data_IF_990459990254
#
_entry.id   IF_990459990254
#
_cell.length_a   1.000
_cell.length_b   1.000
_cell.length_c   1.000
_cell.angle_alpha   90.00
_cell.angle_beta   90.00
_cell.angle_gamma   90.00
#
_symmetry.space_group_name_H-M   'P 1'
#
loop_
_entity.id
_entity.type
_entity.pdbx_description
1 polymer ?
#
# COMPACT_ATOMS: atom_id res chain seq x y z
N UNK A 1 4.24 34.78 4.22
CA UNK A 1 4.96 33.18 4.94
C UNK A 1 6.40 33.93 5.55
N UNK A 2 6.38 34.45 6.72
CA UNK A 2 7.76 34.99 7.61
C UNK A 2 8.67 34.15 7.25
N UNK A 3 10.28 34.35 7.16
CA UNK A 3 11.49 33.56 6.63
C UNK A 3 11.49 32.39 7.81
N UNK A 4 10.61 32.43 9.35
CA UNK A 4 10.94 31.71 10.44
C UNK A 4 10.09 30.69 9.72
N UNK A 5 9.19 30.44 9.15
CA UNK A 5 8.46 28.96 8.90
C UNK A 5 9.10 28.47 7.63
N UNK A 6 10.08 28.61 6.97
CA UNK A 6 11.21 27.80 6.54
C UNK A 6 11.90 26.88 6.71
N UNK A 7 12.45 27.32 8.34
CA UNK A 7 13.16 26.54 9.06
C UNK A 7 13.20 25.46 9.67
N UNK A 8 11.81 25.07 9.38
CA UNK A 8 11.01 23.77 9.74
C UNK A 8 11.09 22.51 8.90
N UNK A 9 10.79 23.05 7.06
CA UNK A 9 10.39 22.50 6.32
C UNK A 9 12.32 21.71 5.90
N UNK A 10 12.25 20.51 5.67
CA UNK A 10 13.42 19.53 5.10
C UNK A 10 13.21 19.95 3.47
N UNK A 11 14.78 19.54 2.90
CA UNK A 11 14.96 20.22 2.09
C UNK A 11 13.99 18.35 1.09
N UNK A 12 13.61 19.47 -0.27
CA UNK A 12 13.03 18.31 -1.34
C UNK A 12 13.62 16.95 -1.33
N UNK A 13 15.01 16.78 -1.47
CA UNK A 13 15.93 15.46 -1.41
C UNK A 13 16.20 15.12 -0.11
N UNK A 14 15.76 15.45 0.89
CA UNK A 14 15.58 14.86 1.97
C UNK A 14 13.82 14.11 1.96
N UNK A 15 13.13 14.44 1.63
CA UNK A 15 11.47 14.28 1.63
C UNK A 15 11.97 12.97 0.64
N UNK A 16 12.85 13.31 -0.76
CA UNK A 16 12.97 12.04 -1.71
C UNK A 16 13.85 10.77 -0.86
N UNK A 17 14.75 11.05 -0.23
CA UNK A 17 15.27 10.11 -0.07
C UNK A 17 14.44 9.29 0.96
N UNK A 18 13.76 9.91 2.24
CA UNK A 18 13.04 9.74 3.17
C UNK A 18 11.61 8.41 2.93
N UNK A 19 11.54 9.37 1.70
CA UNK A 19 9.92 8.30 0.93
C UNK A 19 10.95 7.31 0.21
N UNK A 20 11.99 7.20 -0.15
CA UNK A 20 12.65 5.50 -1.05
C UNK A 20 13.02 4.81 -0.25
N UNK A 21 13.20 5.51 1.25
CA UNK A 21 13.68 4.60 2.23
C UNK A 21 12.17 3.55 2.79
N UNK A 22 11.41 4.66 3.22
CA UNK A 22 9.81 3.96 3.58
C UNK A 22 9.11 3.33 2.47
N UNK A 23 9.24 3.91 0.83
CA UNK A 23 8.79 2.86 0.07
C UNK A 23 9.22 1.52 -0.29
N UNK A 24 11.04 1.44 0.47
CA UNK A 24 11.32 0.18 0.23
C UNK A 24 11.38 -0.81 1.45
N UNK A 25 10.97 -0.35 2.62
CA UNK A 25 10.15 -0.67 3.94
C UNK A 25 9.11 -1.61 3.49
N UNK A 26 7.86 -1.06 3.22
CA UNK A 26 6.70 -0.84 2.65
C UNK A 26 6.64 -2.32 2.06
N UNK A 27 7.24 -2.21 0.98
CA UNK A 27 7.46 -3.09 0.00
C UNK A 27 8.30 -4.57 0.38
N UNK A 28 8.87 -4.55 1.17
CA UNK A 28 9.93 -5.93 1.74
C UNK A 28 8.57 -5.92 2.88
N UNK A 29 8.23 -5.18 3.54
CA UNK A 29 7.28 -6.02 4.48
C UNK A 29 5.95 -6.73 4.15
N UNK A 30 5.79 -5.79 3.24
CA UNK A 30 4.23 -6.30 2.20
C UNK A 30 4.56 -7.80 1.48
N UNK A 31 5.86 -7.80 1.08
CA UNK A 31 6.26 -8.96 -0.21
C UNK A 31 6.39 -10.03 1.34
N UNK A 32 7.17 -9.86 2.32
CA UNK A 32 7.36 -10.82 3.36
C UNK A 32 5.59 -11.31 4.22
N UNK A 33 4.96 -10.31 4.47
CA UNK A 33 3.54 -10.56 4.85
C UNK A 33 2.76 -11.91 3.78
N UNK A 34 2.67 -11.07 2.90
CA UNK A 34 1.53 -11.85 1.95
C UNK A 34 2.09 -12.65 1.04
N UNK A 35 3.07 -12.49 0.31
CA UNK A 35 3.90 -13.52 -0.33
C UNK A 35 4.48 -14.69 0.49
N UNK A 36 5.26 -14.29 1.79
CA UNK A 36 5.92 -15.54 2.67
C UNK A 36 5.22 -16.00 3.02
N UNK A 37 4.64 -14.94 4.38
CA UNK A 37 3.62 -15.47 5.33
C UNK A 37 2.27 -16.00 5.36
N UNK A 38 1.31 -15.55 4.94
CA UNK A 38 0.32 -16.10 3.96
C UNK A 38 -0.31 -16.88 3.00
N UNK A 39 0.89 -16.43 2.29
CA UNK A 39 0.96 -17.59 0.72
C UNK A 39 1.89 -19.04 1.31
N UNK A 40 2.40 -19.03 2.72
CA UNK A 40 3.23 -20.48 3.55
C UNK A 40 1.73 -20.81 3.82
N UNK A 41 1.14 -20.25 4.97
CA UNK A 41 0.39 -20.11 6.16
C UNK A 41 -0.93 -20.69 5.74
N UNK A 42 -1.96 -19.80 4.77
CA UNK A 42 -3.13 -20.21 4.21
C UNK A 42 -3.28 -21.16 3.13
N UNK A 43 -3.97 -22.37 3.49
CA UNK A 43 -4.25 -23.24 2.48
C UNK A 43 -5.74 -23.14 1.77
N UNK A 44 -5.96 -22.52 0.73
CA UNK A 44 -6.78 -22.29 -0.24
C UNK A 44 -8.09 -23.57 0.08
N UNK A 45 -8.98 -23.00 0.42
CA UNK A 45 -10.54 -24.15 0.39
C UNK A 45 -10.30 -24.58 1.83
N UNK A 46 -9.07 -25.40 2.78
CA UNK A 46 -9.16 -26.08 3.65
C UNK A 46 -8.75 -25.11 4.85
N UNK A 47 -9.72 -25.23 5.66
CA UNK A 47 -10.29 -23.88 6.95
C UNK A 47 -8.99 -25.63 7.89
N UNK A 48 -8.81 -26.41 8.01
CA UNK A 48 -8.33 -27.15 8.98
C UNK A 48 -7.19 -26.79 8.69
N UNK A 49 -6.45 -27.15 7.73
CA UNK A 49 -5.03 -27.74 7.44
C UNK A 49 -4.32 -26.01 7.78
N UNK A 50 -5.20 -24.93 7.40
CA UNK A 50 -4.90 -23.26 7.69
C UNK A 50 -4.81 -23.16 8.63
N UNK A 51 -5.16 -23.73 9.92
CA UNK A 51 -5.57 -23.61 11.39
C UNK A 51 -4.40 -24.12 12.23
N UNK A 52 -4.61 -25.54 11.26
CA UNK A 52 -3.04 -26.07 11.72
C UNK A 52 -1.57 -25.39 11.57
N UNK A 53 -1.73 -24.39 10.44
CA UNK A 53 -0.05 -24.18 10.03
C UNK A 53 0.00 -23.26 10.36
N UNK A 54 -0.94 -22.42 10.84
CA UNK A 54 -1.10 -20.75 11.66
C UNK A 54 -0.74 -21.15 13.38
N UNK A 55 -1.64 -22.09 13.83
CA UNK A 55 -1.03 -22.40 14.97
C UNK A 55 0.51 -23.10 15.24
N UNK A 56 0.96 -23.80 14.32
CA UNK A 56 2.66 -24.13 14.00
C UNK A 56 3.73 -23.07 14.08
N UNK A 57 3.14 -21.80 13.46
CA UNK A 57 3.56 -21.13 13.20
C UNK A 57 3.20 -19.69 13.28
N UNK A 58 2.66 -19.60 14.64
CA UNK A 58 1.65 -18.24 15.73
C UNK A 58 2.89 -17.07 15.51
N UNK A 59 4.10 -17.49 16.02
CA UNK A 59 5.01 -16.10 15.90
C UNK A 59 5.00 -15.73 14.73
N UNK A 60 5.68 -16.38 13.18
CA UNK A 60 5.77 -15.92 12.22
C UNK A 60 4.69 -15.13 11.67
N UNK A 61 3.36 -15.78 11.82
CA UNK A 61 1.89 -15.08 11.38
C UNK A 61 1.84 -13.67 12.23
N UNK A 62 2.15 -13.34 13.30
CA UNK A 62 2.49 -12.57 14.86
C UNK A 62 3.14 -11.39 13.85
N UNK A 63 4.54 -11.72 13.35
CA UNK A 63 5.28 -10.81 12.63
C UNK A 63 5.01 -10.56 11.38
N UNK A 64 4.44 -10.75 10.66
CA UNK A 64 3.82 -10.76 9.27
C UNK A 64 2.83 -9.93 9.84
N UNK A 65 1.70 -10.05 10.45
CA UNK A 65 1.19 -9.01 10.61
C UNK A 65 1.75 -7.74 11.65
N UNK A 66 2.49 -8.07 12.60
CA UNK A 66 3.16 -6.51 12.58
C UNK A 66 4.08 -5.58 11.75
N UNK A 67 4.44 -6.51 11.03
CA UNK A 67 5.51 -5.83 9.59
C UNK A 67 4.31 -4.89 8.71
N UNK A 68 3.45 -5.46 8.53
CA UNK A 68 2.35 -4.76 7.61
C UNK A 68 1.28 -3.87 8.57
N UNK A 69 1.27 -3.53 9.51
CA UNK A 69 0.80 -2.78 10.49
C UNK A 69 1.70 -1.63 10.23
N UNK A 70 3.08 -2.11 10.42
CA UNK A 70 4.05 -0.79 10.62
C UNK A 70 3.99 -0.06 9.41
N UNK A 71 3.75 -0.95 7.89
CA UNK A 71 3.50 -0.12 6.57
C UNK A 71 2.47 0.67 6.25
N UNK A 72 1.33 0.52 7.15
CA UNK A 72 -0.15 1.67 7.42
C UNK A 72 0.82 2.51 7.96
N UNK A 73 1.64 2.70 8.83
CA UNK A 73 2.32 3.90 9.23
C UNK A 73 3.12 4.56 8.32
N UNK A 74 3.96 3.90 7.68
CA UNK A 74 4.68 4.19 7.01
C UNK A 74 4.29 4.89 5.83
N UNK A 75 3.20 4.58 5.38
CA UNK A 75 2.49 4.43 3.79
C UNK A 75 1.79 6.37 4.12
N UNK A 76 1.29 6.70 5.64
CA UNK A 76 0.60 7.83 5.72
C UNK A 76 1.63 9.00 6.09
N UNK A 77 3.33 8.58 5.98
CA UNK A 77 4.02 9.38 5.84
C UNK A 77 4.67 9.40 4.52
N UNK A 78 4.13 8.41 3.63
CA UNK A 78 4.98 8.14 2.32
C UNK A 78 3.65 9.34 1.62
N UNK A 79 2.48 9.54 1.96
CA UNK A 79 1.17 10.31 1.08
C UNK A 79 1.65 11.47 1.55
N UNK A 80 1.92 12.04 2.89
CA UNK A 80 3.02 13.36 3.02
C UNK A 80 4.18 13.50 2.34
N UNK A 81 4.64 12.67 2.05
CA UNK A 81 6.17 13.46 1.32
C UNK A 81 5.87 13.30 -0.18
N UNK A 82 4.80 12.52 -0.65
CA UNK A 82 4.52 12.59 -2.18
C UNK A 82 3.62 13.79 -2.42
N UNK A 83 2.76 14.25 -1.57
CA UNK A 83 2.24 15.78 -1.54
C UNK A 83 3.58 17.05 -1.43
N UNK A 84 3.72 16.72 -1.04
CA UNK A 84 5.11 17.39 -0.41
C UNK A 84 5.57 17.72 -1.93
N UNK A 85 6.22 16.81 -2.39
CA UNK A 85 7.36 16.82 -3.39
C UNK A 85 6.61 17.06 -4.92
N UNK A 86 4.74 16.43 -5.03
CA UNK A 86 4.12 17.05 -6.03
C UNK A 86 3.37 17.69 -6.02
N UNK A 87 3.12 18.82 -4.82
CA UNK A 87 2.34 19.57 -5.09
C UNK A 87 2.49 21.02 -6.14
N UNK A 88 3.98 21.26 -6.40
CA UNK A 88 4.92 22.48 -7.16
C UNK A 88 3.78 21.73 -9.04
N UNK A 89 3.38 20.88 -8.98
CA UNK A 89 2.75 20.54 -10.38
C UNK A 89 1.24 20.75 -10.22
N UNK A 90 0.78 20.07 -9.29
CA UNK A 90 -0.94 20.54 -9.25
C UNK A 90 -1.31 19.91 -7.14
N UNK A 91 -1.19 21.44 -6.72
CA UNK A 91 -2.05 20.81 -5.58
C UNK A 91 -2.70 20.29 -5.05
N UNK A 92 -3.92 20.23 -5.51
CA UNK A 92 -4.99 19.89 -5.56
C UNK A 92 -5.29 18.27 -5.88
N UNK A 93 -4.89 17.88 -7.69
CA UNK A 93 -4.08 16.97 -7.54
C UNK A 93 -3.08 15.96 -6.53
N UNK A 94 -2.26 16.57 -6.02
CA UNK A 94 -1.30 16.01 -5.03
C UNK A 94 -2.03 15.50 -3.97
N UNK A 95 -3.21 16.57 -3.09
CA UNK A 95 -3.77 16.65 -2.16
C UNK A 95 -4.60 15.08 -2.39
N UNK A 96 -5.48 15.07 -3.03
CA UNK A 96 -6.55 14.49 -3.42
C UNK A 96 -5.42 12.67 -3.53
N UNK A 97 -4.87 12.81 -4.20
CA UNK A 97 -3.66 11.38 -4.33
C UNK A 97 -3.83 11.19 -2.72
N UNK A 98 -2.85 11.97 -2.13
CA UNK A 98 -2.62 11.68 -0.93
C UNK A 98 -3.65 11.19 0.30
N UNK A 99 -5.14 12.13 -0.12
CA UNK A 99 -5.95 11.87 0.57
C UNK A 99 -6.59 10.03 0.05
N UNK A 100 -6.36 9.81 -1.24
CA UNK A 100 -7.08 8.14 -1.70
C UNK A 100 -6.06 7.71 -0.95
N UNK A 101 -4.65 7.39 -0.49
CA UNK A 101 -4.07 6.88 -0.11
C UNK A 101 -3.85 6.69 1.14
N UNK A 102 -4.33 7.48 2.03
CA UNK A 102 -4.92 7.54 3.57
C UNK A 102 -6.16 6.70 3.45
N UNK A 103 -6.84 6.92 2.50
CA UNK A 103 -8.35 5.98 2.29
C UNK A 103 -7.57 4.44 2.21
N UNK A 104 -6.76 4.34 1.87
CA UNK A 104 -6.01 3.41 1.29
C UNK A 104 -5.96 2.59 2.72
N UNK A 105 -5.19 3.35 3.33
CA UNK A 105 -4.46 3.18 4.33
C UNK A 105 -5.76 2.31 5.55
N UNK A 106 -6.40 3.42 5.53
CA UNK A 106 -7.55 3.30 6.32
C UNK A 106 -8.00 2.08 6.56
N UNK A 107 -8.79 1.51 5.28
CA UNK A 107 -9.52 0.55 4.84
C UNK A 107 -8.71 -0.83 4.72
N UNK A 108 -7.33 -0.74 4.82
CA UNK A 108 -6.23 -1.98 4.71
C UNK A 108 -6.40 -1.99 6.48
N UNK A 109 -6.35 -1.22 7.25
CA UNK A 109 -6.23 -1.20 8.29
C UNK A 109 -7.28 -2.08 9.15
N UNK A 110 -8.40 -1.65 8.88
CA UNK A 110 -9.63 -1.91 9.22
C UNK A 110 -9.60 -3.97 8.95
N UNK A 111 -9.00 -4.12 7.52
CA UNK A 111 -9.01 -5.11 6.86
C UNK A 111 -8.50 -6.06 8.16
N UNK A 112 -7.01 -5.76 8.47
CA UNK A 112 -5.84 -6.51 9.35
C UNK A 112 -7.02 -6.66 10.40
N UNK A 113 -7.53 -6.26 11.10
CA UNK A 113 -8.85 -7.01 12.03
C UNK A 113 -9.13 -7.94 11.68
N UNK A 114 -9.55 -8.78 10.84
CA UNK A 114 -10.30 -9.69 10.54
C UNK A 114 -8.85 -10.78 10.35
N UNK A 115 -7.80 -10.63 10.41
CA UNK A 115 -6.30 -11.25 10.70
C UNK A 115 -6.28 -11.70 12.08
N UNK A 116 -6.45 -10.50 13.11
CA UNK A 116 -6.28 -10.90 14.42
C UNK A 116 -7.95 -11.86 15.14
N UNK A 117 -9.10 -11.19 14.11
CA UNK A 117 -9.71 -12.46 14.78
C UNK A 117 -9.63 -13.96 14.49
N UNK A 118 -9.02 -13.89 13.09
CA UNK A 118 -8.49 -15.30 13.40
C UNK A 118 -7.48 -15.99 13.89
N UNK A 119 -6.85 -15.24 14.60
CA UNK A 119 -5.94 -15.51 15.90
C UNK A 119 -6.34 -15.80 16.55
N UNK A 120 -7.51 -14.78 17.52
CA UNK A 120 -8.44 -14.84 18.87
C UNK A 120 -9.23 -16.33 18.56
N UNK A 121 -9.68 -16.47 16.93
CA UNK A 121 -10.65 -17.47 17.22
C UNK A 121 -9.68 -19.14 17.43
N UNK A 122 -8.85 -18.90 16.84
CA UNK A 122 -7.46 -19.74 16.91
C UNK A 122 -6.67 -20.26 18.36
N UNK A 123 -6.92 -18.96 19.57
CA UNK A 123 -6.28 -19.06 20.80
C UNK A 123 -6.76 -20.19 21.64
N UNK A 124 -6.69 -20.00 22.94
CA UNK A 124 -6.93 -21.49 23.68
C UNK A 124 -7.87 -20.81 24.99
N UNK A 125 -8.42 -19.45 24.83
CA UNK A 125 -9.19 -18.74 25.91
C UNK A 125 -10.44 -19.82 26.08
N UNK A 126 -10.79 -19.78 27.63
CA UNK A 126 -11.58 -20.54 27.82
C UNK A 126 -13.27 -20.59 27.24
N UNK A 127 -14.24 -19.01 26.78
CA UNK A 127 -15.02 -19.19 26.80
C UNK A 127 -14.82 -19.54 24.60
N UNK A 128 -14.23 -20.24 24.21
CA UNK A 128 -14.01 -20.44 22.59
C UNK A 128 -14.35 -22.41 23.14
N UNK A 129 -14.08 -22.72 24.65
CA UNK A 129 -14.26 -24.13 24.20
C UNK A 129 -15.87 -24.11 24.47
N UNK A 130 -16.98 -23.31 24.71
CA UNK A 130 -17.80 -23.31 24.14
C UNK A 130 -18.65 -23.78 22.74
N UNK A 131 -17.28 -23.77 21.34
CA UNK A 131 -17.18 -24.03 20.35
C UNK A 131 -17.02 -25.05 19.99
N UNK A 132 -17.44 -26.39 18.53
CA UNK A 132 -16.50 -27.11 18.21
C UNK A 132 -14.95 -26.91 17.50
N UNK A 133 -13.61 -27.52 17.56
CA UNK A 133 -13.13 -27.07 16.90
C UNK A 133 -13.18 -26.63 15.35
N UNK A 134 -14.21 -27.46 14.75
CA UNK A 134 -14.32 -27.31 13.66
C UNK A 134 -14.96 -26.22 12.91
N UNK A 135 -15.71 -25.31 13.91
CA UNK A 135 -16.66 -24.43 13.65
C UNK A 135 -15.81 -23.25 13.68
N UNK A 136 -14.77 -23.24 15.09
CA UNK A 136 -13.73 -22.34 15.34
C UNK A 136 -12.52 -22.04 13.78
N UNK A 137 -12.15 -23.30 13.33
CA UNK A 137 -11.44 -23.71 11.96
C UNK A 137 -11.98 -22.72 10.77
N UNK A 138 -13.16 -22.83 10.63
CA UNK A 138 -14.17 -22.50 9.44
C UNK A 138 -14.30 -20.81 9.76
N UNK A 139 -14.88 -19.97 10.94
CA UNK A 139 -14.94 -19.28 11.36
C UNK A 139 -13.43 -18.12 10.94
N UNK A 140 -12.38 -18.75 11.85
CA UNK A 140 -10.75 -18.40 11.38
C UNK A 140 -10.43 -18.30 9.98
N UNK A 141 -10.97 -19.18 9.24
CA UNK A 141 -10.63 -18.85 7.56
C UNK A 141 -11.56 -18.16 7.39
N UNK A 142 -12.88 -18.05 7.50
CA UNK A 142 -13.98 -17.02 7.01
C UNK A 142 -13.41 -15.82 7.35
N UNK A 143 -12.64 -15.40 8.52
CA UNK A 143 -12.18 -13.77 8.81
C UNK A 143 -11.02 -13.83 7.51
N UNK A 144 -10.20 -14.91 7.75
CA UNK A 144 -8.85 -13.99 6.63
C UNK A 144 -9.89 -14.37 5.19
N UNK A 145 -10.52 -14.62 4.71
CA UNK A 145 -11.10 -14.43 3.30
C UNK A 145 -12.04 -12.86 3.79
N UNK A 146 -12.49 -12.27 4.51
CA UNK A 146 -13.05 -10.90 4.46
C UNK A 146 -11.85 -9.95 4.67
N UNK A 147 -10.26 -10.53 4.94
CA UNK A 147 -9.24 -10.40 5.02
C UNK A 147 -8.66 -9.38 4.17
N UNK A 148 -9.06 -10.91 3.00
CA UNK A 148 -8.53 -10.53 1.56
C UNK A 148 -9.52 -9.58 0.92
N UNK A 149 -10.91 -10.12 1.02
CA UNK A 149 -11.88 -8.99 0.42
C UNK A 149 -11.41 -7.41 0.79
N UNK A 150 -11.11 -7.26 1.79
CA UNK A 150 -10.81 -6.00 2.25
C UNK A 150 -9.74 -5.55 1.73
N UNK A 151 -8.66 -6.17 1.61
CA UNK A 151 -7.49 -5.82 1.43
C UNK A 151 -7.67 -5.72 -0.31
N UNK A 152 -8.22 -6.56 -1.03
CA UNK A 152 -8.65 -5.88 -2.48
C UNK A 152 -9.81 -4.65 -2.66
N UNK A 153 -10.54 -4.15 -1.67
CA UNK A 153 -11.02 -3.07 -1.65
C UNK A 153 -10.55 -1.55 -1.05
N UNK A 154 -9.73 -1.96 -0.41
CA UNK A 154 -8.38 -0.93 -0.31
C UNK A 154 -7.18 -0.83 -1.69
N UNK A 155 -7.07 -1.41 -2.61
CA UNK A 155 -6.57 -1.16 -3.91
C UNK A 155 -6.99 -0.43 -4.30
N UNK A 156 -8.72 -0.13 -4.68
CA UNK A 156 -9.60 0.54 -5.17
C UNK A 156 -8.86 1.92 -4.99
N UNK A 157 -8.72 2.44 -4.13
CA UNK A 157 -8.45 3.75 -3.54
C UNK A 157 -6.53 4.19 -3.98
N UNK A 158 -6.16 2.93 -3.88
CA UNK A 158 -4.49 2.78 -3.98
C UNK A 158 -4.37 3.17 -5.58
N UNK A 159 -4.92 2.13 -6.49
CA UNK A 159 -5.02 2.59 -7.87
C UNK A 159 -5.75 3.63 -8.33
N UNK A 160 -6.41 4.59 -7.44
CA UNK A 160 -6.52 6.36 -7.78
C UNK A 160 -5.47 6.73 -7.15
N UNK A 161 -4.88 6.07 -6.50
CA UNK A 161 -3.46 7.23 -5.93
C UNK A 161 -2.63 7.37 -6.45
N UNK A 162 -2.15 5.86 -7.04
CA UNK A 162 -1.20 5.33 -7.66
C UNK A 162 -1.00 6.24 -9.45
N UNK A 163 -2.71 6.39 -10.03
CA UNK A 163 -2.76 6.94 -10.88
C UNK A 163 -2.31 8.37 -11.41
N UNK A 164 -3.03 8.77 -10.20
CA UNK A 164 -3.13 10.60 -10.11
C UNK A 164 -1.37 10.87 -9.53
N UNK A 165 -0.92 10.20 -8.77
CA UNK A 165 0.56 10.26 -8.61
C UNK A 165 1.37 9.93 -9.73
N UNK A 166 1.07 8.95 -10.57
CA UNK A 166 1.65 8.57 -11.83
C UNK A 166 1.74 9.49 -12.54
N UNK A 167 0.57 10.39 -12.87
CA UNK A 167 0.06 11.16 -14.01
C UNK A 167 1.14 12.92 -13.59
N UNK A 168 1.48 13.02 -11.84
CA UNK A 168 1.96 13.97 -11.41
C UNK A 168 3.58 13.83 -11.70
N UNK A 169 3.93 12.51 -11.72
CA UNK A 169 5.61 12.69 -12.00
C UNK A 169 5.59 12.62 -13.18
N UNK A 170 4.68 12.45 -14.29
CA UNK A 170 4.49 12.65 -15.62
C UNK A 170 4.90 13.95 -15.91
N UNK A 171 4.49 14.78 -15.53
CA UNK A 171 4.13 15.95 -15.63
C UNK A 171 5.09 16.92 -15.09
N UNK A 172 5.89 16.13 -13.67
CA UNK A 172 6.30 17.06 -12.67
C UNK A 172 7.79 18.04 -13.80
N UNK A 173 8.81 17.27 -14.81
CA UNK A 173 9.84 17.53 -15.20
C UNK A 173 11.28 17.39 -14.50
N UNK A 174 10.72 16.87 -13.14
CA UNK A 174 12.15 16.51 -12.41
C UNK A 174 12.09 15.26 -11.53
N UNK A 175 11.29 14.68 -12.16
CA UNK A 175 10.96 12.77 -12.05
C UNK A 175 11.09 12.47 -13.30
N UNK A 176 11.33 10.64 -13.42
CA UNK A 176 11.27 10.26 -14.35
C UNK A 176 10.27 9.85 -15.47
N UNK A 177 9.90 10.45 -16.19
CA UNK A 177 8.22 10.29 -16.91
C UNK A 177 8.12 8.98 -16.93
N UNK A 178 8.96 7.87 -17.12
CA UNK A 178 8.67 6.59 -17.34
C UNK A 178 8.27 5.31 -16.48
N UNK A 179 8.73 5.81 -15.08
CA UNK A 179 8.28 5.77 -13.45
C UNK A 179 6.98 5.92 -13.52
N UNK A 180 6.63 7.53 -14.22
CA UNK A 180 4.99 7.71 -14.07
C UNK A 180 4.25 7.22 -14.45
N UNK A 181 4.45 6.96 -15.58
CA UNK A 181 3.41 6.07 -16.75
C UNK A 181 3.23 4.78 -15.90
N UNK A 182 4.28 4.13 -15.44
CA UNK A 182 4.29 2.86 -15.16
C UNK A 182 3.15 2.55 -13.85
N UNK A 183 3.60 3.99 -13.25
CA UNK A 183 3.06 3.63 -12.03
C UNK A 183 1.18 4.28 -12.49
N UNK A 184 1.17 5.17 -13.27
CA UNK A 184 -0.28 5.20 -13.83
C UNK A 184 -0.96 4.12 -14.40
N UNK A 185 -0.09 3.16 -15.46
CA UNK A 185 -0.60 2.14 -15.33
C UNK A 185 -0.72 0.62 -14.68
N UNK A 186 -0.17 0.83 -13.71
CA UNK A 186 -0.17 0.09 -12.57
C UNK A 186 -1.55 0.31 -11.69
N UNK A 187 -1.48 1.77 -11.42
CA UNK A 187 -2.89 2.40 -10.68
C UNK A 187 -3.81 1.87 -11.47
N UNK A 188 -4.08 2.09 -12.73
CA UNK A 188 -5.17 1.78 -13.32
C UNK A 188 -5.79 0.05 -13.37
N UNK A 189 -4.32 -1.23 -13.37
CA UNK A 189 -4.87 -1.93 -12.78
C UNK A 189 -5.22 -2.37 -11.60
N UNK A 190 -4.60 -1.83 -10.33
CA UNK A 190 -5.26 -2.32 -9.34
C UNK A 190 -6.70 -1.84 -9.07
N UNK A 191 -7.15 -0.53 -10.21
CA UNK A 191 -9.00 -0.17 -9.98
C UNK A 191 -9.27 -1.46 -10.70
N UNK A 192 -9.26 -2.19 -11.95
CA UNK A 192 -9.29 -3.09 -12.69
C UNK A 192 -9.57 -4.46 -11.84
N UNK A 193 -8.75 -4.78 -10.99
CA UNK A 193 -8.76 -5.84 -10.43
C UNK A 193 -9.94 -5.86 -9.21
N UNK A 194 -9.96 -4.68 -8.13
CA UNK A 194 -10.28 -4.43 -7.15
C UNK A 194 -12.12 -4.38 -7.89
N UNK A 195 -12.62 -3.98 -8.81
CA UNK A 195 -13.59 -4.13 -9.13
C UNK A 195 -14.09 -5.49 -9.55
N UNK A 196 -13.42 -6.35 -10.43
CA UNK A 196 -13.10 -7.25 -11.12
C UNK A 196 -13.40 -8.47 -9.42
N UNK A 197 -12.39 -8.10 -8.72
CA UNK A 197 -12.60 -9.32 -7.65
C UNK A 197 -14.16 -8.99 -6.92
N UNK A 198 -15.28 -7.91 -7.39
CA UNK A 198 -16.30 -8.20 -6.60
C UNK A 198 -17.30 -8.11 -7.50
N UNK A 199 -16.87 -8.19 -8.80
CA UNK A 199 -17.92 -8.30 -10.01
C UNK A 199 -17.86 -9.99 -10.89
N UNK A 200 -16.76 -10.17 -10.64
CA UNK A 200 -15.99 -11.31 -11.41
C UNK A 200 -15.04 -11.99 -10.47
N UNK A 201 -15.16 -12.62 -9.26
CA UNK A 201 -14.06 -13.34 -8.63
C UNK A 201 -13.06 -13.97 -8.86
N UNK A 202 -13.53 -14.96 -9.70
CA UNK A 202 -12.79 -15.96 -10.32
C UNK A 202 -11.93 -15.62 -11.64
N UNK A 203 -12.67 -14.70 -12.67
CA UNK A 203 -11.75 -13.99 -13.60
C UNK A 203 -10.84 -13.29 -12.95
N UNK A 204 -11.11 -12.24 -11.69
CA UNK A 204 -10.16 -11.58 -10.92
C UNK A 204 -8.86 -11.90 -10.59
N UNK A 205 -9.06 -13.49 -10.17
CA UNK A 205 -8.06 -14.20 -9.19
C UNK A 205 -7.50 -14.86 -10.49
N UNK A 206 -8.09 -15.54 -11.20
CA UNK A 206 -7.18 -16.39 -12.21
C UNK A 206 -6.57 -15.62 -13.55
N UNK A 207 -6.58 -14.40 -13.84
CA UNK A 207 -6.56 -13.84 -15.10
C UNK A 207 -5.84 -12.68 -14.46
N UNK A 208 -6.55 -11.98 -13.71
CA UNK A 208 -5.63 -10.25 -13.63
C UNK A 208 -4.97 -10.37 -12.82
N UNK A 209 -5.14 -11.00 -11.79
CA UNK A 209 -3.92 -11.10 -10.70
C UNK A 209 -1.99 -10.65 -10.64
N UNK A 210 -1.92 -12.21 -12.04
CA UNK A 210 -0.76 -12.31 -12.35
C UNK A 210 0.10 -10.90 -13.19
N UNK A 211 -1.08 -10.57 -14.13
CA UNK A 211 -0.57 -9.94 -14.85
C UNK A 211 -0.96 -8.35 -14.63
N UNK A 212 -1.63 -8.26 -13.38
CA UNK A 212 -1.66 -6.85 -13.15
C UNK A 212 -0.54 -5.98 -12.14
N UNK A 213 -0.04 -6.98 -11.73
CA UNK A 213 0.94 -6.67 -11.09
C UNK A 213 2.66 -6.59 -11.38
N UNK A 214 2.55 -6.93 -13.41
CA UNK A 214 3.81 -6.85 -13.75
C UNK A 214 4.16 -5.59 -14.32
N UNK A 215 3.21 -4.55 -14.19
CA UNK A 215 3.28 -3.32 -14.41
C UNK A 215 3.76 -2.66 -12.75
N UNK A 216 2.79 -2.73 -11.98
CA UNK A 216 2.75 -2.42 -10.59
C UNK A 216 4.04 -2.35 -9.45
N UNK A 217 4.51 -3.67 -9.65
CA UNK A 217 5.93 -4.15 -8.60
C UNK A 217 7.01 -3.04 -9.17
N UNK A 218 7.39 -3.17 -10.69
CA UNK A 218 8.71 -2.64 -11.06
C UNK A 218 8.61 -0.95 -11.50
N UNK A 219 6.97 -0.80 -10.90
CA UNK A 219 6.70 1.05 -11.05
C UNK A 219 6.78 1.52 -9.16
N UNK A 220 6.86 0.70 -8.92
CA UNK A 220 6.39 1.00 -7.35
C UNK A 220 7.90 0.76 -6.90
N UNK A 221 8.98 -0.29 -6.80
CA UNK A 221 10.10 -0.65 -6.70
C UNK A 221 11.05 0.19 -7.38
N UNK A 222 10.91 0.67 -8.50
CA UNK A 222 11.57 1.82 -9.25
C UNK A 222 11.50 2.73 -8.73
N UNK A 223 10.45 3.81 -8.56
CA UNK A 223 10.09 4.66 -7.95
C UNK A 223 10.80 4.87 -6.37
N UNK A 224 10.79 3.80 -5.71
CA UNK A 224 11.62 3.96 -4.49
C UNK A 224 12.76 4.24 -4.50
N UNK A 225 13.73 3.15 -5.32
CA UNK A 225 15.09 3.29 -5.18
C UNK A 225 15.60 4.43 -6.21
N UNK A 226 14.60 5.07 -6.97
CA UNK A 226 14.99 6.50 -7.26
C UNK A 226 14.97 7.62 -6.49
N UNK A 227 13.85 7.35 -5.90
CA UNK A 227 13.87 8.60 -4.93
C UNK A 227 14.74 8.24 -3.86
N UNK A 228 15.35 7.15 -3.16
CA UNK A 228 16.78 7.25 -2.38
C UNK A 228 17.77 7.27 -3.23
N UNK A 229 17.90 6.93 -4.55
CA UNK A 229 19.32 7.11 -4.94
C UNK A 229 19.64 8.14 -6.09
N UNK A 230 18.89 9.16 -6.56
CA UNK A 230 18.94 9.42 -7.13
C UNK A 230 18.00 11.02 -6.63
N UNK A 231 16.85 11.01 -5.54
CA UNK A 231 16.12 12.48 -5.52
C UNK A 231 15.49 12.87 -6.77
N UNK A 232 14.87 13.98 -6.24
CA UNK A 232 14.40 14.68 -7.75
C UNK A 232 15.23 16.00 -7.62
N UNK A 233 15.33 16.55 -8.93
CA UNK A 233 16.63 17.83 -9.28
C UNK A 233 15.98 19.06 -9.10
N UNK A 234 15.89 18.97 -7.82
CA UNK A 234 16.37 20.19 -6.90
C UNK A 234 16.02 21.70 -7.59
N UNK A 235 16.68 22.24 -8.79
CA UNK A 235 16.68 23.15 -8.78
C UNK A 235 15.18 23.31 -10.27
N UNK A 236 14.78 22.41 -10.73
CA UNK A 236 13.65 22.20 -11.61
C UNK A 236 12.58 22.04 -10.37
N UNK A 237 12.22 21.72 -9.57
CA UNK A 237 11.72 21.45 -8.30
C UNK A 237 11.76 22.79 -7.54
N UNK A 238 12.24 23.22 -6.79
CA UNK A 238 12.39 25.28 -6.57
C UNK A 238 11.94 26.24 -7.63
N UNK A 239 12.35 25.57 -9.33
CA UNK A 239 11.53 26.98 -10.39
C UNK A 239 9.97 26.54 -10.19
N UNK A 240 9.69 25.43 -10.70
CA UNK A 240 7.85 25.18 -10.12
C UNK A 240 7.79 25.24 -9.44
N UNK A 241 8.08 25.21 -8.14
CA UNK A 241 7.22 25.78 -6.57
C UNK A 241 7.65 27.58 -6.71
N UNK A 242 8.42 28.60 -7.12
CA UNK A 242 8.14 29.25 -7.34
C UNK A 242 7.24 30.20 -8.43
N UNK A 243 7.45 29.42 -10.04
CA UNK A 243 6.13 29.82 -10.78
C UNK A 243 4.96 29.54 -10.16
N UNK A 244 4.81 28.89 -9.59
CA UNK A 244 3.48 28.31 -8.76
C UNK A 244 2.79 30.06 -7.92
N UNK A 245 4.00 29.63 -6.67
CA UNK A 245 3.27 30.83 -5.96
C UNK A 245 3.05 32.52 -6.49
N UNK A 246 3.69 32.64 -7.64
CA UNK A 246 3.89 33.66 -8.37
C UNK A 246 2.33 33.91 -9.23
N UNK A 247 1.38 32.86 -9.59
CA UNK A 247 0.54 32.75 -10.25
C UNK A 247 0.57 32.16 -11.59
N UNK A 248 1.75 32.14 -12.15
CA UNK A 248 2.28 31.84 -13.25
C UNK A 248 2.29 30.35 -14.11
N UNK A 249 1.95 29.54 -13.00
CA UNK A 249 2.08 27.70 -13.17
C UNK A 249 0.18 27.53 -13.54
#
# INVERSE_FOLDING_TARGET
MTRRGRDLEASPQTYARAGGILYLFIIVAALFGEAFVRGGLIVSGDAAATAQRIAASETLFRAGLAGEMLTCVCDVAMAVILYVLLRPVSRNLALLAALWRVTFVAIYGVAKLFEIAALVLLGQDDYLKAFDPRQLHALAYASLRVHSLGYGLSLLFFGFCCALFGTLIRRSGYLPRALGALLEIGGLGYIAFSLAQMLAPAFAARVLFPWLMLPAFPAELGLGLWLLIKGVDVARWEARESAWREGVA
#
